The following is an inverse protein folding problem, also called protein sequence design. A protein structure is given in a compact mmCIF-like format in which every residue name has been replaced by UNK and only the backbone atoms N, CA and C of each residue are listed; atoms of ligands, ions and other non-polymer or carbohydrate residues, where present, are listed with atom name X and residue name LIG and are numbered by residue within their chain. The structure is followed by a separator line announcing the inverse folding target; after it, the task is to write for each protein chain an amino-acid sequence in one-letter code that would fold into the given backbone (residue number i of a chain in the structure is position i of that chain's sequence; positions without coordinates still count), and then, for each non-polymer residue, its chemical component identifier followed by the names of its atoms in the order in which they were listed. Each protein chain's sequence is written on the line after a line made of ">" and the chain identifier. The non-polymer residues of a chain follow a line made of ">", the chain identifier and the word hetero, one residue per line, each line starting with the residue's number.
data_IF_598472750457
#
_entry.id   IF_598472750457
#
_cell.length_a   1.000
_cell.length_b   1.000
_cell.length_c   1.000
_cell.angle_alpha   90.00
_cell.angle_beta   90.00
_cell.angle_gamma   90.00
#
_symmetry.space_group_name_H-M   'P 1'
#
loop_
_entity.id
_entity.type
_entity.pdbx_description
1 polymer ?
#
# COMPACT_ATOMS: atom_id res chain seq x y z
N UNK A 1 -8.39 1.51 -19.50
CA UNK A 1 -9.43 0.86 -19.69
C UNK A 1 -9.62 2.83 -20.12
N UNK A 2 -10.96 2.45 -21.61
CA UNK A 2 -11.15 3.63 -22.34
C UNK A 2 -12.75 3.85 -21.57
N UNK A 3 -12.69 5.41 -21.44
CA UNK A 3 -14.07 5.95 -21.36
C UNK A 3 -15.09 5.74 -22.13
N UNK A 4 -14.78 5.43 -23.34
CA UNK A 4 -16.33 4.36 -23.99
C UNK A 4 -16.49 2.70 -23.82
N UNK A 5 -16.10 2.75 -22.77
CA UNK A 5 -16.38 1.21 -22.24
C UNK A 5 -16.98 1.03 -21.15
N UNK A 6 -17.10 2.69 -20.96
CA UNK A 6 -18.78 2.99 -19.52
C UNK A 6 -19.67 3.43 -19.93
N UNK A 7 -20.88 2.73 -19.13
CA UNK A 7 -22.19 3.74 -19.39
C UNK A 7 -21.86 5.12 -18.94
N UNK A 8 -22.72 6.20 -19.18
CA UNK A 8 -23.04 7.07 -19.33
C UNK A 8 -22.92 7.18 -17.73
N UNK A 9 -24.15 6.79 -16.81
CA UNK A 9 -24.33 6.87 -15.19
C UNK A 9 -22.93 6.81 -14.64
N UNK A 10 -22.34 5.82 -15.08
CA UNK A 10 -21.01 6.23 -14.11
C UNK A 10 -20.59 7.44 -14.17
N UNK A 11 -19.90 8.06 -15.45
CA UNK A 11 -19.28 9.48 -15.59
C UNK A 11 -19.96 10.61 -15.56
N UNK A 12 -21.12 10.37 -15.89
CA UNK A 12 -22.69 11.97 -16.26
C UNK A 12 -23.23 11.77 -15.39
N UNK A 13 -23.02 11.24 -14.08
CA UNK A 13 -24.59 11.55 -12.78
C UNK A 13 -25.27 12.47 -12.65
N UNK A 14 -24.52 13.66 -12.87
CA UNK A 14 -25.48 14.45 -12.64
C UNK A 14 -25.72 15.79 -14.47
N UNK A 15 -25.16 14.82 -15.60
CA UNK A 15 -25.90 14.84 -16.95
C UNK A 15 -24.79 16.13 -17.10
N UNK A 16 -23.80 16.07 -17.30
CA UNK A 16 -22.68 16.88 -17.43
C UNK A 16 -23.31 18.24 -16.70
N UNK A 17 -23.71 18.78 -16.26
CA UNK A 17 -24.24 19.99 -15.74
C UNK A 17 -23.32 20.57 -14.57
N UNK A 18 -22.90 19.48 -13.96
CA UNK A 18 -21.82 19.90 -13.08
C UNK A 18 -20.63 18.68 -13.54
N UNK A 19 -19.42 19.63 -13.63
CA UNK A 19 -18.49 18.63 -13.96
C UNK A 19 -17.37 18.28 -13.02
N UNK A 20 -17.17 18.89 -12.07
CA UNK A 20 -16.66 18.97 -10.29
C UNK A 20 -17.39 17.70 -9.89
N UNK A 21 -18.67 17.88 -9.93
CA UNK A 21 -19.66 16.79 -9.13
C UNK A 21 -19.78 15.39 -9.64
N UNK A 22 -19.64 15.70 -11.33
CA UNK A 22 -19.42 14.10 -12.11
C UNK A 22 -18.26 13.23 -11.70
N UNK A 23 -16.94 14.21 -11.79
CA UNK A 23 -15.66 13.96 -11.95
C UNK A 23 -15.88 12.92 -9.96
N UNK A 24 -16.33 13.87 -9.04
CA UNK A 24 -16.33 13.10 -7.44
C UNK A 24 -17.19 12.10 -7.38
N UNK A 25 -18.78 12.04 -7.97
CA UNK A 25 -18.77 10.36 -7.93
C UNK A 25 -18.61 9.94 -8.59
N UNK A 26 -17.72 9.88 -9.94
CA UNK A 26 -17.26 8.88 -10.89
C UNK A 26 -16.70 7.91 -10.08
N UNK A 27 -15.80 8.60 -9.43
CA UNK A 27 -14.89 7.44 -8.24
C UNK A 27 -15.75 6.41 -7.68
N UNK A 28 -16.74 6.45 -6.82
CA UNK A 28 -17.25 5.54 -7.23
C UNK A 28 -18.68 4.80 -7.12
N UNK A 29 -19.38 5.18 -8.46
CA UNK A 29 -20.12 4.76 -9.28
C UNK A 29 -19.35 3.80 -10.51
N UNK A 30 -17.86 4.37 -10.55
CA UNK A 30 -16.93 3.33 -11.34
C UNK A 30 -16.48 2.06 -10.27
N UNK A 31 -15.94 2.65 -8.99
CA UNK A 31 -16.07 1.30 -7.73
C UNK A 31 -17.58 0.18 -8.00
N UNK A 32 -18.82 0.98 -8.05
CA UNK A 32 -19.55 0.07 -7.65
C UNK A 32 -20.19 -1.18 -9.37
N UNK A 33 -19.52 -0.10 -10.68
CA UNK A 33 -19.91 -0.92 -11.92
C UNK A 33 -18.89 -2.14 -12.50
N UNK A 34 -17.67 -1.61 -11.12
CA UNK A 34 -16.62 -2.57 -11.53
C UNK A 34 -17.27 -3.50 -10.82
N UNK A 35 -17.78 -3.68 -9.33
CA UNK A 35 -17.78 -4.75 -8.24
C UNK A 35 -19.31 -5.24 -8.53
N UNK A 36 -20.53 -4.74 -9.10
CA UNK A 36 -21.64 -5.11 -9.43
C UNK A 36 -21.62 -6.33 -9.91
N UNK A 37 -23.04 -7.26 -9.37
CA UNK A 37 -22.90 -9.10 -9.40
C UNK A 37 -22.11 -9.65 -9.27
N UNK A 38 -20.61 -8.92 -8.33
CA UNK A 38 -20.00 -9.70 -7.80
C UNK A 38 -20.60 -10.65 -6.10
N UNK A 39 -20.20 -10.96 -5.70
CA UNK A 39 -19.95 -12.05 -3.75
C UNK A 39 -20.16 -10.68 -3.26
N UNK A 40 -19.64 -9.79 -3.27
CA UNK A 40 -19.54 -8.21 -2.49
C UNK A 40 -20.69 -6.57 -2.88
N UNK A 41 -21.61 -7.54 -4.27
CA UNK A 41 -22.15 -6.55 -4.28
C UNK A 41 -23.22 -7.29 -5.53
N UNK A 42 -24.10 -8.00 -4.83
CA UNK A 42 -24.95 -9.39 -5.52
C UNK A 42 -26.13 -8.55 -6.41
N UNK A 43 -26.53 -7.91 -5.48
CA UNK A 43 -28.00 -7.26 -5.90
C UNK A 43 -27.85 -5.23 -7.17
N UNK A 44 -26.72 -5.40 -7.76
CA UNK A 44 -26.30 -4.73 -8.56
C UNK A 44 -25.89 -5.35 -10.13
N UNK A 45 -26.25 -4.72 -10.97
CA UNK A 45 -25.69 -5.01 -12.38
C UNK A 45 -23.95 -4.48 -12.39
N UNK A 46 -23.57 -5.22 -13.17
CA UNK A 46 -21.92 -4.64 -13.17
C UNK A 46 -21.07 -5.68 -14.33
N UNK A 47 -19.53 -5.69 -13.55
CA UNK A 47 -18.62 -6.56 -14.29
C UNK A 47 -18.16 -7.64 -12.94
N UNK A 48 -18.59 -8.12 -12.19
CA UNK A 48 -18.31 -8.99 -11.32
C UNK A 48 -16.87 -8.80 -10.73
N UNK A 49 -16.38 -7.65 -10.62
CA UNK A 49 -15.10 -7.56 -10.42
C UNK A 49 -15.21 -7.68 -8.50
N UNK A 50 -14.04 -8.75 -8.10
CA UNK A 50 -14.54 -9.37 -6.40
C UNK A 50 -13.89 -7.82 -5.96
N UNK A 51 -14.34 -6.66 -5.88
CA UNK A 51 -14.33 -5.58 -5.37
C UNK A 51 -14.66 -5.55 -3.26
N UNK A 52 -13.71 -6.01 -2.72
CA UNK A 52 -13.90 -5.98 -1.35
C UNK A 52 -14.08 -4.54 -0.34
N UNK A 53 -13.74 -3.73 -0.67
CA UNK A 53 -13.45 -2.31 -0.29
C UNK A 53 -13.35 -1.26 -0.69
N UNK A 54 -13.25 -0.16 -0.38
CA UNK A 54 -13.01 1.24 -1.55
C UNK A 54 -12.06 1.75 -0.37
N UNK A 55 -10.56 2.80 -1.08
CA UNK A 55 -10.45 3.96 -0.25
C UNK A 55 -10.16 4.76 -0.81
N UNK A 56 -10.27 6.22 -0.41
CA UNK A 56 -9.66 7.47 -0.71
C UNK A 56 -9.09 7.47 -0.22
N UNK A 57 -7.42 7.88 -1.07
CA UNK A 57 -6.48 8.66 -0.03
C UNK A 57 -6.36 10.17 -0.21
N UNK A 58 -6.57 11.08 0.78
CA UNK A 58 -6.47 12.65 0.28
C UNK A 58 -5.57 13.45 1.16
N UNK A 59 -5.17 14.77 1.54
CA UNK A 59 -4.43 15.54 2.05
C UNK A 59 -5.45 16.61 2.52
N UNK A 60 -5.26 16.53 3.75
CA UNK A 60 -6.50 17.90 4.63
C UNK A 60 -5.61 19.51 4.23
N UNK A 61 -6.53 20.34 4.57
CA UNK A 61 -5.83 21.59 4.77
C UNK A 61 -6.10 21.69 6.40
N UNK A 62 -5.56 22.95 6.96
CA UNK A 62 -5.00 23.27 8.34
C UNK A 62 -3.81 23.11 8.86
N UNK A 63 -3.58 23.55 9.87
CA UNK A 63 -2.56 23.00 10.99
C UNK A 63 -2.73 24.30 12.35
N UNK A 64 -1.56 23.27 13.22
CA UNK A 64 -1.88 23.85 14.59
C UNK A 64 -1.38 25.05 14.62
N UNK A 65 -1.82 26.27 15.34
CA UNK A 65 -1.45 27.35 16.04
C UNK A 65 -0.47 27.53 16.59
N UNK A 66 0.59 26.34 16.60
CA UNK A 66 1.99 26.33 17.38
C UNK A 66 2.61 26.67 16.15
N UNK A 67 2.68 26.04 14.74
CA UNK A 67 2.95 25.85 13.80
C UNK A 67 4.45 24.52 13.64
N UNK A 68 3.94 23.98 14.50
CA UNK A 68 5.34 23.13 15.17
C UNK A 68 5.07 21.67 15.25
N UNK A 69 3.81 21.54 15.82
CA UNK A 69 3.15 20.02 15.68
C UNK A 69 2.51 19.47 14.56
N UNK A 70 2.19 18.68 14.37
CA UNK A 70 1.77 17.99 13.18
C UNK A 70 0.56 18.16 13.15
N UNK A 71 -0.53 18.37 12.61
CA UNK A 71 -1.87 18.15 11.82
C UNK A 71 -2.33 16.91 12.16
N UNK A 72 -1.57 15.90 11.00
CA UNK A 72 -2.17 14.37 11.63
C UNK A 72 -3.23 14.01 10.22
N UNK A 73 -3.48 13.14 11.03
CA UNK A 73 -4.45 12.06 10.56
C UNK A 73 -5.86 11.99 10.96
N UNK A 74 -6.99 12.41 10.15
CA UNK A 74 -8.40 11.95 10.13
C UNK A 74 -8.85 11.13 9.21
N UNK A 75 -10.03 10.33 9.15
CA UNK A 75 -10.49 9.26 8.18
C UNK A 75 -12.70 9.76 8.74
N UNK A 76 -12.68 9.33 7.58
CA UNK A 76 -13.79 9.42 7.22
C UNK A 76 -14.81 8.42 6.65
N UNK A 77 -16.44 7.91 7.64
CA UNK A 77 -17.02 7.19 6.74
C UNK A 77 -18.21 7.70 6.68
N UNK A 78 -19.26 6.84 5.87
CA UNK A 78 -20.73 6.85 6.52
C UNK A 78 -21.43 5.82 6.72
N UNK A 79 -22.28 6.31 7.57
CA UNK A 79 -23.00 4.56 8.62
C UNK A 79 -24.26 5.25 8.34
N UNK A 80 -24.65 6.29 7.96
CA UNK A 80 -26.52 6.72 7.61
C UNK A 80 -26.62 6.67 6.53
N UNK A 81 -26.98 5.81 5.70
CA UNK A 81 -27.18 6.11 4.37
C UNK A 81 -27.96 3.97 4.02
N UNK A 82 -28.82 4.24 3.18
CA UNK A 82 -29.60 2.74 2.35
C UNK A 82 -29.77 2.14 3.98
N UNK A 83 -30.26 2.85 5.04
CA UNK A 83 -30.71 2.43 6.20
C UNK A 83 -29.35 1.86 6.69
N UNK A 84 -28.63 2.44 6.82
CA UNK A 84 -27.23 1.71 7.44
C UNK A 84 -26.60 0.01 6.69
N UNK A 85 -26.53 -0.37 5.32
CA UNK A 85 -26.74 -0.86 4.89
C UNK A 85 -26.04 -0.90 3.70
N UNK A 86 -24.43 -2.02 3.27
CA UNK A 86 -24.66 -2.54 1.92
C UNK A 86 -25.17 -3.06 1.37
N UNK A 87 -25.00 -3.17 -0.44
CA UNK A 87 -25.64 -3.69 -1.35
C UNK A 87 -25.23 -5.75 -1.12
N UNK A 88 -24.40 -5.81 -0.14
CA UNK A 88 -23.87 -7.54 0.20
C UNK A 88 -25.46 -7.62 1.68
N UNK A 89 -25.77 -6.39 2.21
CA UNK A 89 -26.55 -6.88 3.10
C UNK A 89 -25.82 -6.83 4.68
N UNK A 90 -24.54 -6.68 4.39
CA UNK A 90 -23.38 -6.34 5.51
C UNK A 90 -23.97 -4.51 6.23
N UNK A 91 -23.88 -4.84 7.38
CA UNK A 91 -23.84 -3.13 7.91
C UNK A 91 -22.86 -2.26 7.83
N UNK A 92 -22.72 -0.56 7.77
CA UNK A 92 -21.99 0.17 7.21
C UNK A 92 -20.82 0.50 8.22
N UNK A 93 -21.02 -0.12 9.23
CA UNK A 93 -20.80 -0.46 10.78
C UNK A 93 -19.66 -0.40 10.34
N UNK A 94 -18.96 -1.69 9.48
CA UNK A 94 -17.95 -2.21 8.56
C UNK A 94 -16.88 -0.99 7.98
N UNK A 95 -17.61 -0.08 7.53
CA UNK A 95 -16.65 1.11 6.97
C UNK A 95 -16.03 2.16 8.14
N UNK A 96 -17.02 2.12 9.12
CA UNK A 96 -16.31 2.92 10.53
C UNK A 96 -15.69 2.11 11.18
N UNK A 97 -15.30 0.55 11.58
CA UNK A 97 -14.64 0.01 11.47
C UNK A 97 -12.83 -0.04 10.95
N UNK A 98 -13.06 -0.03 9.76
CA UNK A 98 -12.19 0.31 8.64
C UNK A 98 -11.42 1.14 8.55
N UNK A 99 -12.37 2.52 8.76
CA UNK A 99 -12.05 3.85 8.80
C UNK A 99 -11.37 4.34 10.07
N UNK A 100 -11.53 3.63 11.23
CA UNK A 100 -10.97 3.59 12.72
C UNK A 100 -9.94 3.07 12.27
N UNK A 101 -9.61 2.16 12.08
CA UNK A 101 -8.48 1.41 12.02
C UNK A 101 -7.52 1.98 11.43
N UNK A 102 -7.35 2.19 9.96
CA UNK A 102 -6.54 3.45 8.88
C UNK A 102 -6.29 4.16 9.88
N UNK A 103 -6.99 5.68 10.71
CA UNK A 103 -6.45 6.41 11.27
C UNK A 103 -5.36 6.13 12.35
N UNK A 104 -6.02 5.12 13.23
CA UNK A 104 -5.12 4.97 14.80
C UNK A 104 -3.99 4.11 14.40
N UNK A 105 -3.96 3.37 13.35
CA UNK A 105 -2.59 2.10 13.06
C UNK A 105 -1.86 3.47 12.42
N UNK A 106 -2.10 4.42 11.56
CA UNK A 106 -1.23 5.13 10.87
C UNK A 106 -0.76 6.03 11.66
N UNK A 107 -1.89 6.60 12.80
CA UNK A 107 -0.76 7.47 14.19
C UNK A 107 -0.26 6.80 15.00
N UNK A 108 -0.04 5.88 14.91
CA UNK A 108 0.54 4.53 16.26
C UNK A 108 1.65 4.81 15.17
N UNK A 109 1.86 4.21 13.62
CA UNK A 109 3.11 3.86 13.10
C UNK A 109 3.93 5.23 12.66
N UNK A 110 3.33 6.34 12.58
CA UNK A 110 3.48 7.60 12.50
C UNK A 110 4.21 8.30 13.74
N UNK A 111 3.77 7.79 14.24
CA UNK A 111 4.62 8.42 16.41
C UNK A 111 5.55 7.73 16.26
N UNK A 112 5.58 6.31 16.15
CA UNK A 112 6.76 5.50 16.30
C UNK A 112 7.86 5.55 15.44
N UNK A 113 7.81 6.24 14.24
CA UNK A 113 8.94 6.75 12.92
C UNK A 113 9.13 8.11 13.70
N UNK A 114 8.21 9.25 13.67
CA UNK A 114 8.70 10.68 13.80
C UNK A 114 8.57 11.22 15.32
N UNK A 115 8.25 10.28 16.83
CA UNK A 115 8.41 10.61 17.68
C UNK A 115 6.67 11.04 18.30
N UNK A 116 6.30 11.86 17.53
CA UNK A 116 4.79 12.39 17.67
C UNK A 116 4.03 12.39 16.30
N UNK A 117 2.98 12.22 16.03
CA UNK A 117 2.28 12.67 15.09
C UNK A 117 0.43 12.70 15.49
N UNK A 118 -0.42 14.03 14.63
CA UNK A 118 -1.62 14.31 15.25
C UNK A 118 -2.70 13.54 14.97
N UNK A 119 -3.44 12.84 16.58
CA UNK A 119 -4.33 11.93 15.87
C UNK A 119 -5.99 12.93 15.78
N UNK A 120 -6.55 13.21 15.02
CA UNK A 120 -7.48 13.83 15.17
C UNK A 120 -9.14 13.22 14.57
N UNK A 121 -10.23 13.79 13.83
CA UNK A 121 -11.49 12.79 14.39
C UNK A 121 -11.44 12.00 13.37
N UNK A 122 -12.29 10.85 14.00
CA UNK A 122 -12.66 10.07 13.12
C UNK A 122 -14.54 10.76 12.78
N UNK A 123 -14.66 11.21 11.52
CA UNK A 123 -16.15 11.44 11.08
C UNK A 123 -16.89 10.65 10.32
N UNK A 124 -18.01 10.53 10.86
CA UNK A 124 -19.43 9.66 10.25
C UNK A 124 -19.59 11.05 9.32
N UNK A 125 -19.43 11.13 8.30
CA UNK A 125 -20.35 11.83 7.73
C UNK A 125 -20.69 11.58 6.19
N UNK A 126 -21.52 12.51 5.93
CA UNK A 126 -21.86 12.52 3.96
C UNK A 126 -21.14 12.64 3.26
N UNK A 127 -19.82 12.01 2.87
CA UNK A 127 -18.75 12.31 1.69
C UNK A 127 -19.77 11.38 0.48
N UNK A 128 -19.65 11.58 -0.82
CA UNK A 128 -19.83 10.77 -2.12
C UNK A 128 -18.66 9.55 -1.93
N UNK A 129 -17.65 9.84 -1.63
CA UNK A 129 -16.32 8.32 -1.67
C UNK A 129 -16.42 7.37 -0.52
N UNK A 130 -17.35 8.22 0.45
CA UNK A 130 -17.81 6.74 1.61
C UNK A 130 -19.14 6.66 1.79
N UNK A 131 -20.36 7.43 1.38
CA UNK A 131 -21.52 7.05 1.01
C UNK A 131 -21.87 5.90 -0.04
N UNK A 132 -21.49 6.09 -1.56
CA UNK A 132 -21.49 5.55 -2.57
C UNK A 132 -21.36 4.50 -2.86
N UNK A 133 -19.60 4.48 -2.73
CA UNK A 133 -19.82 2.86 -2.23
C UNK A 133 -20.15 1.59 -1.98
N UNK A 134 -20.69 1.15 -2.12
CA UNK A 134 -21.82 -0.29 -1.90
C UNK A 134 -21.20 -1.94 -1.06
N UNK A 135 -19.52 -1.02 -0.66
CA UNK A 135 -18.42 -2.19 -0.26
C UNK A 135 -17.85 -1.34 0.91
N UNK A 136 -17.38 -1.84 2.01
CA UNK A 136 -16.90 -1.34 3.00
C UNK A 136 -15.86 -0.07 2.88
N UNK A 137 -16.29 0.92 3.27
CA UNK A 137 -15.65 2.43 2.22
C UNK A 137 -14.81 3.70 3.55
N UNK A 138 -13.80 4.15 2.98
CA UNK A 138 -13.08 5.06 3.79
C UNK A 138 -12.33 6.53 3.27
N UNK A 139 -12.39 6.96 3.72
CA UNK A 139 -11.57 8.39 3.23
C UNK A 139 -10.55 8.63 4.19
N UNK A 140 -8.96 8.48 4.04
CA UNK A 140 -8.21 8.56 5.02
C UNK A 140 -7.13 10.10 4.23
N UNK A 141 -7.59 11.27 5.63
CA UNK A 141 -6.56 12.18 5.12
C UNK A 141 -5.27 12.14 6.04
N UNK A 142 -4.36 11.58 5.92
CA UNK A 142 -3.14 11.07 5.97
C UNK A 142 -2.56 12.23 6.82
N UNK A 143 -2.47 13.47 6.37
CA UNK A 143 -1.61 14.62 6.67
C UNK A 143 -2.12 16.03 6.25
N UNK A 144 -2.02 17.18 6.61
CA UNK A 144 -1.95 17.85 5.55
C UNK A 144 -1.52 18.94 4.49
N UNK A 145 -1.49 19.51 4.04
CA UNK A 145 -0.53 19.69 2.97
C UNK A 145 -0.95 21.67 3.59
N UNK A 146 -1.13 22.00 4.08
CA UNK A 146 -0.98 23.09 4.59
C UNK A 146 -0.21 23.45 5.78
N UNK A 147 0.11 22.17 6.75
CA UNK A 147 1.12 22.25 7.79
C UNK A 147 2.22 21.80 7.74
N UNK A 148 3.40 22.78 7.88
CA UNK A 148 4.88 22.63 7.44
C UNK A 148 5.58 21.40 8.08
N UNK A 149 5.02 21.12 9.74
CA UNK A 149 5.62 19.78 9.87
C UNK A 149 5.46 18.48 9.50
N UNK A 150 3.71 18.71 8.99
CA UNK A 150 3.35 17.73 8.14
C UNK A 150 4.00 17.06 6.78
N UNK A 151 3.99 18.50 5.90
CA UNK A 151 4.94 18.50 4.48
C UNK A 151 6.34 17.84 4.84
N UNK A 152 6.75 18.40 5.87
CA UNK A 152 8.46 17.77 6.49
C UNK A 152 7.97 16.11 6.03
N UNK A 153 7.52 15.68 7.08
CA UNK A 153 7.36 14.14 6.77
C UNK A 153 6.88 13.69 5.27
N UNK A 154 5.56 14.54 4.76
CA UNK A 154 5.67 13.88 3.23
C UNK A 154 6.39 14.56 2.10
N UNK A 155 7.52 14.77 2.73
CA UNK A 155 8.81 15.18 1.63
C UNK A 155 9.52 13.77 1.74
N UNK A 156 9.99 13.39 3.06
CA UNK A 156 10.56 12.63 3.56
C UNK A 156 10.23 11.00 2.97
N UNK A 157 11.25 10.43 2.16
CA UNK A 157 11.38 8.70 2.10
C UNK A 157 10.60 8.40 2.78
N UNK A 158 11.04 7.78 4.23
CA UNK A 158 10.94 7.06 5.25
C UNK A 158 9.22 7.42 5.80
N UNK A 159 8.85 8.86 5.99
CA UNK A 159 7.43 9.49 5.69
C UNK A 159 6.11 8.45 4.75
N UNK A 160 6.72 8.67 3.24
CA UNK A 160 6.37 8.22 2.67
C UNK A 160 5.78 6.68 2.17
N UNK A 161 6.95 6.23 3.32
CA UNK A 161 6.69 4.50 2.95
C UNK A 161 6.26 4.29 4.37
N UNK A 162 6.39 5.03 5.84
CA UNK A 162 5.81 4.58 7.03
C UNK A 162 4.20 4.82 6.41
N UNK A 163 3.65 6.14 5.70
CA UNK A 163 2.25 6.12 5.40
C UNK A 163 1.64 4.90 4.59
N UNK A 164 2.55 4.56 3.06
CA UNK A 164 2.35 3.10 2.67
C UNK A 164 1.76 2.11 3.43
N UNK A 165 3.40 1.59 4.42
CA UNK A 165 3.21 0.62 4.69
C UNK A 165 1.88 0.28 5.84
N UNK A 166 1.48 1.22 6.73
CA UNK A 166 0.47 1.47 7.24
C UNK A 166 -0.83 1.34 7.25
N UNK A 167 -1.04 1.97 5.39
CA UNK A 167 -2.09 1.39 4.58
C UNK A 167 -2.69 -0.17 4.94
N UNK A 168 -1.26 -0.94 3.89
CA UNK A 168 -1.09 -1.44 3.67
C UNK A 168 -1.25 -2.42 4.51
N UNK A 169 -0.60 -2.54 5.96
CA UNK A 169 -1.23 -3.43 7.27
C UNK A 169 -2.39 -3.13 7.42
N UNK A 170 -3.02 -2.44 7.58
CA UNK A 170 -4.49 -2.05 7.82
C UNK A 170 -5.19 -2.98 6.86
N UNK A 171 -5.29 -2.57 5.68
CA UNK A 171 -6.00 -3.33 4.30
C UNK A 171 -5.84 -4.69 4.66
N UNK A 172 -4.37 -5.50 5.01
CA UNK A 172 -4.50 -6.58 4.88
C UNK A 172 -4.79 -7.61 6.18
N UNK A 173 -4.77 -7.08 6.90
CA UNK A 173 -5.42 -7.00 8.97
C UNK A 173 -7.23 -6.91 8.39
N UNK A 174 -7.92 -6.09 7.92
CA UNK A 174 -9.40 -5.87 7.30
C UNK A 174 -9.77 -7.10 6.91
N UNK A 175 -9.15 -7.61 5.77
CA UNK A 175 -9.21 -8.30 4.43
C UNK A 175 -9.07 -9.99 5.17
N UNK A 176 -8.44 -10.17 6.05
CA UNK A 176 -7.77 -11.19 6.47
C UNK A 176 -8.67 -11.89 7.78
N UNK A 177 -9.14 -10.88 8.73
CA UNK A 177 -10.23 -10.71 9.36
C UNK A 177 -11.49 -11.74 8.81
N UNK A 178 -11.93 -10.86 7.75
CA UNK A 178 -12.87 -10.71 7.19
C UNK A 178 -12.89 -12.31 6.21
N UNK A 179 -11.82 -13.12 6.01
CA UNK A 179 -11.93 -14.67 5.45
C UNK A 179 -11.72 -15.47 6.58
N UNK A 180 -11.47 -15.19 7.50
CA UNK A 180 -10.40 -16.15 8.52
C UNK A 180 -9.19 -16.48 8.15
N UNK A 181 -8.59 -15.83 7.45
CA UNK A 181 -6.99 -15.87 6.86
C UNK A 181 -5.88 -15.20 7.95
N UNK A 182 -4.93 -15.72 7.77
CA UNK A 182 -3.81 -15.44 8.77
C UNK A 182 -3.29 -13.98 8.11
N UNK A 183 -3.36 -13.51 9.33
CA UNK A 183 -2.55 -11.91 9.27
C UNK A 183 -1.04 -12.28 8.78
N UNK A 184 -0.26 -12.10 7.94
CA UNK A 184 0.74 -12.17 7.90
C UNK A 184 1.39 -11.16 6.86
N UNK A 185 2.47 -9.88 7.43
CA UNK A 185 3.11 -9.15 6.80
C UNK A 185 4.01 -9.14 5.72
N UNK A 186 4.26 -8.91 4.75
CA UNK A 186 5.23 -9.58 4.00
C UNK A 186 6.49 -8.71 4.52
N UNK A 187 8.35 -9.15 4.70
CA UNK A 187 9.20 -8.22 5.30
C UNK A 187 9.31 -6.93 4.31
N UNK A 188 10.55 -6.73 5.25
CA UNK A 188 11.25 -5.13 4.72
C UNK A 188 12.42 -5.78 3.80
N UNK A 189 12.60 -4.97 3.03
CA UNK A 189 13.64 -5.19 1.65
C UNK A 189 14.91 -5.38 2.49
N UNK A 190 16.09 -6.41 2.13
CA UNK A 190 17.64 -6.71 3.22
C UNK A 190 17.62 -5.44 2.96
N UNK A 191 19.39 -5.50 3.90
CA UNK A 191 19.75 -4.45 3.92
C UNK A 191 21.09 -4.56 4.41
N UNK A 192 22.18 -3.95 3.97
CA UNK A 192 23.87 -4.55 3.79
C UNK A 192 23.75 -4.90 3.14
N UNK A 193 23.24 -5.07 1.86
CA UNK A 193 23.43 -5.84 0.69
C UNK A 193 24.75 -5.82 0.09
N UNK A 194 26.22 -6.95 -0.51
CA UNK A 194 27.08 -6.36 -0.88
C UNK A 194 27.47 -7.13 -1.48
N UNK A 195 28.33 -7.32 -2.28
CA UNK A 195 28.99 -8.29 -3.50
C UNK A 195 30.42 -7.96 -3.32
N UNK A 196 30.95 -9.27 -3.29
CA UNK A 196 32.63 -9.50 -3.43
C UNK A 196 32.46 -10.69 -4.64
N UNK A 197 34.44 -10.01 -5.08
CA UNK A 197 34.47 -11.43 -6.56
C UNK A 197 35.63 -11.67 -6.12
N UNK A 198 36.04 -12.84 -6.47
CA UNK A 198 37.41 -13.66 -6.20
C UNK A 198 38.26 -13.84 -7.10
N UNK A 199 39.35 -13.98 -6.95
CA UNK A 199 40.47 -14.17 -7.68
C UNK A 199 40.51 -15.24 -9.03
N UNK A 200 39.36 -16.11 -8.37
CA UNK A 200 38.71 -16.86 -9.35
C UNK A 200 37.36 -16.84 -10.34
N UNK A 201 36.80 -15.86 -10.46
CA UNK A 201 35.31 -15.23 -10.59
C UNK A 201 34.11 -15.41 -9.85
N UNK A 202 34.41 -15.88 -8.69
CA UNK A 202 33.28 -16.17 -8.02
C UNK A 202 32.81 -14.77 -6.97
N UNK A 203 31.67 -14.75 -7.39
CA UNK A 203 30.91 -13.27 -6.80
C UNK A 203 30.09 -14.25 -5.42
N UNK A 204 30.54 -13.69 -4.08
CA UNK A 204 29.77 -14.01 -3.28
C UNK A 204 28.62 -12.75 -2.81
N UNK A 205 27.90 -12.85 -2.53
CA UNK A 205 26.98 -11.67 -2.08
C UNK A 205 26.20 -12.30 -0.73
N UNK A 206 26.58 -11.10 0.41
CA UNK A 206 25.74 -11.08 1.35
C UNK A 206 24.82 -9.82 1.81
N UNK A 207 23.87 -10.38 2.86
CA UNK A 207 22.94 -9.08 3.40
C UNK A 207 22.64 -9.77 4.79
N UNK A 208 21.85 -8.71 4.92
CA UNK A 208 21.00 -8.95 6.29
C UNK A 208 19.48 -8.84 6.83
N UNK A 209 18.90 -9.71 6.81
CA UNK A 209 17.36 -9.07 7.74
C UNK A 209 17.01 -8.17 7.94
N UNK A 210 16.50 -7.25 7.32
CA UNK A 210 15.62 -5.78 8.05
C UNK A 210 14.95 -6.84 9.15
N UNK A 211 14.62 -6.43 10.40
CA UNK A 211 13.50 -7.14 11.12
C UNK A 211 12.92 -5.77 11.18
N UNK A 212 11.21 -5.66 10.95
CA UNK A 212 10.54 -4.75 11.53
C UNK A 212 9.83 -4.87 13.10
N UNK A 213 10.58 -3.73 13.73
CA UNK A 213 10.33 -4.13 15.81
C UNK A 213 8.86 -4.55 15.70
N UNK A 214 7.87 -3.08 14.99
CA UNK A 214 6.68 -3.23 15.42
C UNK A 214 5.74 -4.28 14.83
N UNK A 215 6.47 -5.00 13.90
CA UNK A 215 5.53 -6.44 12.70
C UNK A 215 6.01 -7.51 13.06
N UNK A 216 5.89 -8.38 14.15
CA UNK A 216 7.03 -9.49 13.82
C UNK A 216 6.14 -9.92 12.87
N UNK A 217 5.13 -10.22 12.50
CA UNK A 217 4.90 -11.66 11.42
C UNK A 217 5.60 -11.01 10.18
N UNK A 218 6.09 -10.15 9.61
CA UNK A 218 6.72 -9.15 9.02
C UNK A 218 8.43 -10.64 8.96
N UNK A 219 8.35 -11.49 9.89
CA UNK A 219 9.91 -11.77 9.85
C UNK A 219 10.52 -12.91 8.62
N UNK A 220 11.16 -12.89 7.50
CA UNK A 220 11.51 -13.51 6.35
C UNK A 220 12.10 -15.05 6.96
N UNK A 221 11.73 -15.59 5.98
CA UNK A 221 12.16 -17.45 5.81
C UNK A 221 13.03 -17.62 4.72
N UNK A 222 12.94 -16.64 3.71
CA UNK A 222 13.80 -17.70 2.94
C UNK A 222 14.31 -15.88 1.74
N UNK A 223 14.58 -16.18 0.79
CA UNK A 223 15.25 -14.81 -0.14
C UNK A 223 15.52 -15.10 -1.47
N UNK A 224 14.95 -14.18 -2.44
CA UNK A 224 15.41 -14.19 -3.32
C UNK A 224 16.38 -13.76 -4.36
N UNK A 225 17.58 -14.04 -4.85
CA UNK A 225 18.15 -13.21 -5.79
C UNK A 225 18.28 -13.17 -6.67
N UNK A 226 18.24 -11.97 -7.54
CA UNK A 226 18.05 -12.11 -8.92
C UNK A 226 19.16 -11.17 -9.57
N UNK A 227 19.37 -11.70 -10.69
CA UNK A 227 20.46 -11.65 -11.92
C UNK A 227 20.11 -11.29 -13.05
N UNK A 228 20.53 -9.75 -13.44
CA UNK A 228 20.69 -9.38 -14.90
C UNK A 228 22.29 -9.50 -15.54
N UNK A 229 22.17 -9.58 -16.39
CA UNK A 229 23.79 -9.39 -17.67
C UNK A 229 23.14 -7.76 -17.77
N UNK A 230 24.86 -7.26 -17.99
CA UNK A 230 24.46 -5.76 -18.48
C UNK A 230 23.14 -4.93 -18.41
N UNK A 231 22.59 -4.35 -19.41
CA UNK A 231 21.47 -3.86 -19.41
C UNK A 231 20.15 -4.20 -19.66
N UNK A 232 20.55 -6.01 -19.53
CA UNK A 232 19.17 -6.83 -19.58
C UNK A 232 18.25 -6.81 -18.43
N UNK A 233 16.93 -7.42 -18.79
CA UNK A 233 16.09 -7.23 -17.23
C UNK A 233 16.82 -8.45 -16.22
N UNK A 234 15.74 -8.46 -15.09
CA UNK A 234 16.94 -9.61 -14.18
C UNK A 234 16.07 -10.66 -14.61
N UNK A 235 16.42 -11.84 -14.09
CA UNK A 235 15.86 -13.25 -14.45
C UNK A 235 14.68 -13.34 -13.08
N UNK A 236 14.06 -14.75 -13.32
CA UNK A 236 12.81 -14.64 -12.43
C UNK A 236 13.68 -15.13 -11.21
N UNK A 237 14.58 -14.80 -10.44
CA UNK A 237 15.25 -14.96 -9.19
C UNK A 237 15.73 -16.50 -9.05
N UNK A 238 16.88 -16.43 -8.02
CA UNK A 238 17.12 -17.91 -6.99
C UNK A 238 16.45 -17.76 -5.86
N UNK A 239 15.71 -18.55 -5.56
CA UNK A 239 15.49 -18.90 -3.84
C UNK A 239 16.47 -19.86 -2.98
N UNK A 240 17.27 -19.18 -1.98
CA UNK A 240 18.06 -19.38 -1.21
C UNK A 240 16.86 -18.90 0.60
N UNK A 241 17.97 -20.00 1.39
CA UNK A 241 17.34 -19.56 2.41
C UNK A 241 18.26 -19.23 3.63
N UNK A 242 19.85 -19.04 3.20
CA UNK A 242 20.66 -18.06 3.57
C UNK A 242 20.58 -16.58 3.45
N UNK A 243 21.35 -16.18 4.12
CA UNK A 243 21.98 -14.77 3.99
C UNK A 243 23.41 -14.69 2.97
N UNK A 244 23.15 -15.73 2.43
CA UNK A 244 24.81 -15.63 1.45
C UNK A 244 24.55 -16.70 0.41
N UNK A 245 24.70 -15.86 -1.06
CA UNK A 245 24.67 -16.56 -2.32
C UNK A 245 26.06 -16.88 -3.04
N UNK A 246 26.21 -17.59 -3.71
CA UNK A 246 27.52 -17.75 -4.65
C UNK A 246 27.42 -17.95 -5.77
N UNK A 247 27.91 -16.91 -6.76
CA UNK A 247 27.91 -17.37 -8.39
C UNK A 247 28.98 -17.45 -9.04
N UNK A 248 29.23 -18.36 -9.67
CA UNK A 248 30.02 -17.88 -10.98
C UNK A 248 30.42 -17.08 -12.30
N UNK A 249 30.66 -15.81 -12.54
CA UNK A 249 31.31 -15.00 -13.36
C UNK A 249 31.82 -15.57 -14.40
N UNK A 250 31.41 -15.25 -15.64
CA UNK A 250 31.98 -14.55 -16.59
C UNK A 250 32.92 -13.87 -17.13
N UNK A 251 34.07 -13.96 -17.46
CA UNK A 251 35.30 -13.15 -17.55
C UNK A 251 34.39 -12.22 -18.69
N UNK A 252 34.53 -10.54 -18.26
CA UNK A 252 34.34 -9.79 -18.91
C UNK A 252 32.81 -9.46 -18.82
N UNK A 253 32.00 -10.35 -18.59
CA UNK A 253 30.49 -9.61 -18.13
C UNK A 253 30.13 -8.85 -17.26
N UNK A 254 29.23 -7.35 -17.42
CA UNK A 254 28.88 -7.30 -16.20
C UNK A 254 27.64 -7.41 -15.55
N UNK A 255 27.38 -7.89 -14.30
CA UNK A 255 26.65 -8.63 -13.57
C UNK A 255 25.66 -7.77 -12.65
N UNK A 256 24.54 -7.67 -12.71
CA UNK A 256 23.91 -6.63 -11.97
C UNK A 256 23.06 -7.67 -10.65
N UNK A 257 22.83 -7.41 -9.42
CA UNK A 257 21.91 -8.00 -8.47
C UNK A 257 21.55 -7.40 -7.69
N UNK A 258 20.36 -7.99 -7.65
CA UNK A 258 19.39 -7.62 -6.14
C UNK A 258 18.99 -8.20 -5.16
N UNK A 259 18.79 -8.05 -3.89
CA UNK A 259 17.56 -9.52 -3.29
C UNK A 259 16.64 -9.12 -2.29
N UNK A 260 15.64 -9.81 -2.78
CA UNK A 260 14.41 -9.65 -1.98
C UNK A 260 14.01 -10.66 -0.96
N UNK A 261 13.00 -10.05 0.12
CA UNK A 261 13.08 -11.23 1.68
C UNK A 261 11.77 -11.64 1.65
N UNK A 262 11.42 -12.91 1.61
CA UNK A 262 10.22 -13.73 1.21
C UNK A 262 10.02 -14.45 2.75
N UNK A 263 8.55 -14.26 2.82
CA UNK A 263 7.82 -15.22 3.68
C UNK A 263 6.53 -15.15 3.27
N UNK A 264 5.36 -15.93 4.08
CA UNK A 264 4.01 -16.00 3.72
C UNK A 264 3.13 -14.83 3.06
N UNK A 265 3.58 -13.89 3.74
CA UNK A 265 2.94 -12.56 3.46
C UNK A 265 3.38 -12.19 2.19
N UNK A 266 4.46 -12.56 1.58
CA UNK A 266 5.05 -12.14 0.14
C UNK A 266 6.23 -11.58 0.14
N UNK A 267 6.97 -11.41 -1.10
CA UNK A 267 8.24 -10.74 -1.75
C UNK A 267 8.07 -9.57 -1.25
N UNK A 268 8.98 -8.96 -0.36
CA UNK A 268 9.58 -7.62 -0.02
C UNK A 268 9.63 -7.06 -1.58
N UNK A 269 10.34 -5.45 -1.23
CA UNK A 269 11.13 -4.57 -1.97
C UNK A 269 11.98 -5.19 -2.28
N UNK A 270 13.27 -5.12 -3.74
CA UNK A 270 14.51 -6.15 -3.51
C UNK A 270 15.26 -4.80 -2.78
N UNK A 271 16.41 -5.10 -2.42
CA UNK A 271 17.46 -4.21 -2.02
C UNK A 271 18.25 -3.00 -3.34
N UNK A 272 18.98 -2.40 -2.53
CA UNK A 272 20.04 -1.83 -3.77
C UNK A 272 20.32 -2.65 -4.60
N UNK A 273 20.18 -2.41 -6.36
CA UNK A 273 21.36 -3.29 -7.04
C UNK A 273 22.72 -2.77 -7.49
N UNK A 274 23.47 -3.75 -6.83
CA UNK A 274 24.72 -3.61 -6.92
C UNK A 274 25.34 -4.30 -8.30
N UNK A 275 26.59 -3.81 -8.55
CA UNK A 275 26.93 -4.50 -9.97
C UNK A 275 28.24 -5.15 -9.50
N UNK A 276 28.45 -6.04 -10.69
CA UNK A 276 30.14 -6.87 -10.24
C UNK A 276 30.54 -7.21 -11.80
N UNK A 277 31.66 -6.94 -11.67
CA UNK A 277 32.85 -6.96 -13.47
C UNK A 277 33.98 -8.24 -12.53
N UNK A 278 33.80 -9.59 -13.66
CA UNK A 278 35.33 -10.09 -13.27
C UNK A 278 35.73 -10.16 -14.34
N UNK A 279 37.11 -9.34 -14.22
CA UNK A 279 38.61 -9.35 -15.47
C UNK A 279 39.51 -10.18 -14.84
N UNK A 280 39.34 -11.47 -15.20
CA UNK A 280 41.29 -12.19 -14.65
C UNK A 280 42.51 -11.45 -15.23
N UNK A 281 43.03 -11.47 -14.61
CA UNK A 281 44.72 -10.43 -14.82
C UNK A 281 45.40 -11.51 -14.93
#
# INVERSE_FOLDING_TARGET
>A
MCIRDRPYSVYGGRKGKNDYADDINTRSMMTNWLGGGSVYMPAMDGKRVPIELSLALHSDAGYNPDGQSTWGALAICTTDFNDGMLNSGISRFASKDFAKALRDNLVEDMTNTFGSFGKRYLWDRNYSETRLPEVPSAIIEMLSHQSFPDMRIAQDPMGKFTIARSIYKTILRFVSSNHDEPYVVQPLAPNHFSVEVDELGYASLTWNAQLDKTEPTAKPTSYIVYQAEGKGGFDNGTMVRSNIYNVKLEPGKLYNFRVAAVNQGGESFPSETLSALYNPT
#
